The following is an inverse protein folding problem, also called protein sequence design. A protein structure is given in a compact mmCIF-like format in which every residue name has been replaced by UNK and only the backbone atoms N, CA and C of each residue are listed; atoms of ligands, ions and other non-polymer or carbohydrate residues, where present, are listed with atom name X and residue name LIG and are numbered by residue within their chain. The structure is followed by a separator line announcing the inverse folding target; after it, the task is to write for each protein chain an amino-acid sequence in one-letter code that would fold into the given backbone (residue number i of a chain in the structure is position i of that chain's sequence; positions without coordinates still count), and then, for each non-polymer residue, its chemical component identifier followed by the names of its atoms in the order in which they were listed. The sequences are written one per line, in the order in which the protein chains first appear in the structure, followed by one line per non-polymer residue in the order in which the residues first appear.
data_IF_313244599392
#
_entry.id   IF_313244599392
#
_cell.length_a   1.000
_cell.length_b   1.000
_cell.length_c   1.000
_cell.angle_alpha   90.00
_cell.angle_beta   90.00
_cell.angle_gamma   90.00
#
_symmetry.space_group_name_H-M   'P 1'
#
loop_
_entity.id
_entity.type
_entity.pdbx_description
1 polymer ?
#
# COMPACT_ATOMS: atom_id res chain seq x y z
N UNK A 1 -29.32 -10.64 -3.81
CA UNK A 1 -28.36 -10.88 -3.10
C UNK A 1 -27.15 -11.82 -3.53
N UNK A 2 -26.94 -11.92 -5.00
CA UNK A 2 -25.22 -12.30 -5.57
C UNK A 2 -24.90 -10.83 -5.32
N UNK A 3 -25.74 -10.17 -6.41
CA UNK A 3 -24.63 -8.61 -6.62
C UNK A 3 -24.82 -8.07 -5.95
N UNK A 4 -25.44 -7.93 -4.79
CA UNK A 4 -25.66 -6.60 -3.47
C UNK A 4 -24.26 -7.04 -2.66
N UNK A 5 -23.49 -8.88 -2.92
CA UNK A 5 -22.29 -8.97 -2.00
C UNK A 5 -21.42 -8.79 -3.08
N UNK A 6 -21.16 -8.71 -4.51
CA UNK A 6 -20.13 -8.49 -4.97
C UNK A 6 -20.07 -6.55 -4.90
N UNK A 7 -21.54 -6.01 -4.80
CA UNK A 7 -21.13 -4.27 -4.98
C UNK A 7 -20.56 -3.99 -3.49
N UNK A 8 -21.22 -4.29 -2.69
CA UNK A 8 -21.01 -4.30 -1.33
C UNK A 8 -19.03 -4.79 -0.56
N UNK A 9 -18.47 -5.20 -1.53
CA UNK A 9 -17.46 -5.52 -1.54
C UNK A 9 -15.99 -4.84 -2.45
N UNK A 10 -16.65 -3.87 -3.12
CA UNK A 10 -16.16 -3.23 -3.88
C UNK A 10 -16.24 -1.22 -3.27
N UNK A 11 -17.23 -1.47 -2.65
CA UNK A 11 -17.34 0.11 -1.99
C UNK A 11 -16.13 0.62 -0.87
N UNK A 12 -14.66 -0.09 -0.45
CA UNK A 12 -14.08 0.30 -0.05
C UNK A 12 -12.74 0.58 -1.04
N UNK A 13 -12.64 -0.36 -2.10
CA UNK A 13 -11.72 0.39 -3.21
C UNK A 13 -12.21 1.19 -4.15
N UNK A 14 -13.31 1.64 -4.15
CA UNK A 14 -13.74 2.63 -4.97
C UNK A 14 -14.20 3.91 -4.38
N UNK A 15 -14.29 3.92 -3.38
CA UNK A 15 -13.92 5.00 -2.40
C UNK A 15 -12.88 5.44 -2.25
N UNK A 16 -11.68 4.27 -2.12
CA UNK A 16 -10.16 4.82 -1.75
C UNK A 16 -9.52 5.68 -3.35
N UNK A 17 -9.90 4.92 -4.40
CA UNK A 17 -9.66 5.40 -5.75
C UNK A 17 -10.23 6.88 -5.96
N UNK A 18 -11.43 6.92 -5.52
CA UNK A 18 -12.69 8.27 -6.17
C UNK A 18 -11.57 9.47 -4.90
N UNK A 19 -11.46 8.81 -3.76
CA UNK A 19 -10.27 10.26 -2.84
C UNK A 19 -9.24 10.22 -3.43
N UNK A 20 -8.72 9.36 -4.24
CA UNK A 20 -7.34 9.52 -5.10
C UNK A 20 -7.41 10.23 -5.76
N UNK A 21 -8.42 10.16 -6.63
CA UNK A 21 -8.54 11.02 -8.03
C UNK A 21 -9.49 12.18 -7.67
N UNK A 22 -9.89 12.36 -6.44
CA UNK A 22 -10.75 13.57 -6.19
C UNK A 22 -9.34 14.69 -5.50
N UNK A 23 -8.48 14.26 -5.30
CA UNK A 23 -7.09 14.36 -4.45
C UNK A 23 -6.35 15.02 -5.64
N UNK A 24 -6.47 14.34 -6.81
CA UNK A 24 -5.25 14.72 -8.14
C UNK A 24 -5.70 15.72 -8.51
N UNK A 25 -7.41 16.22 -8.84
CA UNK A 25 -7.78 17.29 -9.05
C UNK A 25 -7.71 18.95 -8.34
N UNK A 26 -7.34 18.82 -7.35
CA UNK A 26 -6.32 20.11 -6.25
C UNK A 26 -5.51 20.29 -6.91
N UNK A 27 -5.71 21.88 -7.32
CA UNK A 27 -4.06 22.42 -6.87
C UNK A 27 -3.04 22.25 -6.48
N UNK A 28 -1.44 21.98 -7.33
CA UNK A 28 -0.38 22.34 -6.57
C UNK A 28 0.19 22.17 -4.85
N UNK A 29 -0.38 23.42 -5.24
CA UNK A 29 -0.38 24.42 -4.04
C UNK A 29 -1.19 23.67 -2.48
N UNK A 30 -2.20 22.70 -3.03
CA UNK A 30 -2.97 22.23 -2.06
C UNK A 30 -2.04 20.64 -1.69
N UNK A 31 -1.95 19.94 -3.18
CA UNK A 31 -1.35 18.54 -3.27
C UNK A 31 -0.29 18.48 -2.09
N UNK A 32 1.05 19.88 -2.29
CA UNK A 32 2.44 19.74 -1.45
C UNK A 32 1.86 20.29 0.04
N UNK A 33 0.58 19.84 0.75
CA UNK A 33 0.40 20.45 2.20
C UNK A 33 -0.06 18.89 2.39
N UNK A 34 -0.69 18.17 1.20
CA UNK A 34 -0.65 16.55 1.36
C UNK A 34 0.44 15.42 1.95
N UNK A 35 1.35 15.83 0.39
CA UNK A 35 2.56 15.08 0.74
C UNK A 35 3.32 15.26 2.01
N UNK A 36 3.93 13.68 1.86
CA UNK A 36 4.77 13.67 3.34
C UNK A 36 6.33 14.68 3.17
N UNK A 37 6.03 15.38 4.14
CA UNK A 37 7.23 16.73 4.36
C UNK A 37 8.26 15.81 5.84
N UNK A 38 9.36 15.78 5.75
CA UNK A 38 9.83 15.11 7.24
C UNK A 38 10.19 16.66 8.32
N UNK A 39 10.17 17.59 7.23
CA UNK A 39 10.14 19.33 8.65
C UNK A 39 8.98 19.35 9.22
N UNK A 40 7.91 19.22 8.19
CA UNK A 40 6.77 19.56 8.66
C UNK A 40 5.87 18.17 9.71
N UNK A 41 6.20 16.49 9.22
CA UNK A 41 5.56 16.22 10.25
C UNK A 41 6.47 16.27 12.00
N UNK A 42 7.84 17.14 11.74
CA UNK A 42 8.40 17.48 13.08
C UNK A 42 7.73 18.60 13.42
N UNK A 43 7.23 19.20 13.05
CA UNK A 43 6.33 20.45 13.02
C UNK A 43 5.06 20.12 13.99
N UNK A 44 4.76 19.10 13.45
CA UNK A 44 3.21 18.51 14.23
C UNK A 44 2.10 18.31 13.41
N UNK A 45 3.02 18.37 11.76
CA UNK A 45 1.69 18.07 10.73
C UNK A 45 0.95 16.37 10.62
N UNK A 46 0.98 15.97 11.75
CA UNK A 46 0.98 14.42 11.59
C UNK A 46 0.20 14.02 10.52
N UNK A 47 -0.59 14.59 9.91
CA UNK A 47 -1.81 14.13 8.82
C UNK A 47 -0.75 13.31 7.80
N UNK A 48 0.24 14.20 7.48
CA UNK A 48 1.24 13.81 6.18
C UNK A 48 1.90 12.00 6.06
N UNK A 49 1.86 12.00 7.59
CA UNK A 49 2.28 10.68 7.46
C UNK A 49 0.97 9.79 6.76
N UNK A 50 -0.32 10.18 6.72
CA UNK A 50 -0.94 9.08 5.98
C UNK A 50 -1.88 10.03 4.36
N UNK A 51 -1.46 11.23 4.60
CA UNK A 51 -2.15 12.12 3.27
C UNK A 51 -1.15 12.13 2.41
N UNK A 52 0.07 11.35 2.25
CA UNK A 52 1.06 11.28 1.18
C UNK A 52 0.63 10.46 0.18
N UNK A 53 0.39 9.33 0.81
CA UNK A 53 -0.14 7.90 -0.07
C UNK A 53 -1.60 8.15 -0.88
N UNK A 54 -2.21 9.37 -0.83
CA UNK A 54 -3.59 9.91 -1.50
C UNK A 54 -3.01 10.77 -2.47
N UNK A 55 -1.74 11.64 -3.14
CA UNK A 55 -0.98 12.30 -3.58
C UNK A 55 -0.12 11.40 -4.47
N UNK A 56 -0.22 12.34 -5.40
CA UNK A 56 0.89 11.13 -6.56
C UNK A 56 1.32 12.47 -7.53
N UNK A 57 3.08 12.21 -8.20
CA UNK A 57 3.72 13.03 -8.57
C UNK A 57 2.83 13.20 -10.60
N UNK A 58 1.76 12.75 -10.05
CA UNK A 58 1.08 13.29 -11.71
C UNK A 58 0.24 12.12 -12.31
N UNK A 59 -0.59 12.34 -13.36
CA UNK A 59 -1.53 11.43 -13.81
C UNK A 59 -0.83 10.06 -14.15
N UNK A 60 -0.06 10.04 -14.87
CA UNK A 60 0.41 8.77 -15.23
C UNK A 60 0.96 7.55 -13.98
N UNK A 61 1.48 8.02 -12.78
CA UNK A 61 1.70 7.77 -11.60
C UNK A 61 0.32 7.43 -10.76
N UNK A 62 -0.72 8.26 -10.52
CA UNK A 62 -1.81 7.77 -10.31
C UNK A 62 -2.79 6.81 -11.41
N UNK A 63 -2.62 6.74 -12.70
CA UNK A 63 -3.39 5.41 -12.73
C UNK A 63 -2.66 4.00 -12.82
N UNK A 64 -1.23 4.18 -12.81
CA UNK A 64 -0.25 3.24 -12.57
C UNK A 64 -0.49 2.43 -11.40
N UNK A 65 -0.72 3.26 -9.89
CA UNK A 65 -1.06 2.90 -8.95
C UNK A 65 -2.31 2.66 -8.73
N UNK A 66 -3.43 2.82 -8.67
CA UNK A 66 -4.89 2.72 -9.18
C UNK A 66 -4.89 1.37 -10.02
N UNK A 67 -4.10 1.22 -10.98
CA UNK A 67 -4.38 -0.29 -11.88
C UNK A 67 -3.78 -1.14 -10.95
N UNK A 68 -2.47 -0.98 -10.72
CA UNK A 68 -2.33 -2.37 -9.40
C UNK A 68 -2.77 -2.18 -8.31
N UNK A 69 -3.14 -0.98 -7.93
CA UNK A 69 -4.35 -1.18 -6.79
C UNK A 69 -5.47 -2.37 -7.12
N UNK A 70 -6.29 -2.32 -8.58
CA UNK A 70 -7.47 -2.94 -8.77
C UNK A 70 -6.95 -4.45 -8.95
N UNK A 71 -5.62 -4.48 -9.62
CA UNK A 71 -4.72 -5.71 -10.08
C UNK A 71 -4.53 -6.52 -9.10
N UNK A 72 -4.38 -5.93 -7.69
CA UNK A 72 -3.86 -6.77 -6.58
C UNK A 72 -5.56 -7.68 -5.96
N UNK A 73 -6.46 -6.59 -6.27
CA UNK A 73 -7.74 -6.61 -5.79
C UNK A 73 -8.14 -7.93 -6.71
N UNK A 74 -8.01 -8.31 -7.87
CA UNK A 74 -8.05 -9.30 -8.39
C UNK A 74 -7.29 -10.45 -8.61
N UNK A 75 -6.19 -10.53 -8.00
CA UNK A 75 -5.22 -11.62 -7.70
C UNK A 75 -5.98 -12.38 -6.80
N UNK A 76 -6.80 -11.21 -5.73
CA UNK A 76 -7.57 -11.76 -4.39
C UNK A 76 -8.95 -11.48 -4.08
N UNK A 77 -9.58 -11.97 -4.77
CA UNK A 77 -10.93 -12.24 -4.95
C UNK A 77 -11.87 -12.51 -3.82
N UNK A 78 -11.17 -13.12 -2.62
CA UNK A 78 -11.25 -13.02 -1.41
C UNK A 78 -11.41 -11.37 -0.43
N UNK A 79 -12.13 -10.66 -0.82
CA UNK A 79 -12.23 -9.49 -0.62
C UNK A 79 -12.99 -9.39 0.49
N UNK A 80 -12.22 -8.72 1.28
CA UNK A 80 -12.41 -8.22 2.95
C UNK A 80 -13.81 -7.02 3.13
N UNK A 81 -14.25 -7.57 4.27
CA UNK A 81 -15.73 -6.61 4.19
C UNK A 81 -15.09 -5.00 4.31
N UNK A 82 -15.49 -4.28 3.89
CA UNK A 82 -15.46 -2.64 3.42
C UNK A 82 -14.37 -2.18 4.98
N UNK A 83 -14.93 -2.69 6.05
CA UNK A 83 -14.06 -1.80 7.74
C UNK A 83 -13.18 -2.68 7.63
N UNK A 84 -12.82 -4.02 6.91
CA UNK A 84 -11.65 -4.92 7.49
C UNK A 84 -10.36 -4.31 6.57
N UNK A 85 -10.85 -3.84 5.04
CA UNK A 85 -10.42 -3.41 4.23
C UNK A 85 -9.74 -2.17 4.30
N UNK A 86 -10.51 -1.35 4.61
CA UNK A 86 -10.03 0.13 5.17
C UNK A 86 -9.21 0.29 5.95
N UNK A 87 -9.00 -0.56 7.35
CA UNK A 87 -8.50 -0.64 8.76
C UNK A 87 -7.29 -1.54 7.93
N UNK A 88 -7.56 -2.73 7.00
CA UNK A 88 -5.87 -2.93 6.24
C UNK A 88 -5.20 -1.55 5.96
N UNK A 89 -6.09 -0.67 5.10
CA UNK A 89 -5.24 -0.08 4.00
C UNK A 89 -4.48 1.04 5.09
N UNK A 90 -5.39 1.55 5.97
CA UNK A 90 -5.20 2.30 6.92
C UNK A 90 -3.61 1.85 7.42
N UNK A 91 -3.46 0.74 7.84
CA UNK A 91 -2.29 0.11 8.87
C UNK A 91 -1.23 0.33 7.76
N UNK A 92 -1.34 -0.02 6.68
CA UNK A 92 -0.47 -0.19 5.33
C UNK A 92 0.16 1.15 4.93
N UNK A 93 -0.57 2.48 5.13
CA UNK A 93 -0.38 3.48 5.05
C UNK A 93 0.70 4.22 6.06
N UNK A 94 0.22 3.92 7.59
CA UNK A 94 0.84 4.01 8.30
C UNK A 94 2.00 3.24 8.76
N UNK A 95 2.06 2.22 8.50
CA UNK A 95 3.47 1.76 8.29
C UNK A 95 4.57 1.74 7.60
N UNK A 96 3.98 1.80 6.17
CA UNK A 96 4.81 2.75 5.11
C UNK A 96 5.92 3.67 5.78
N UNK A 97 5.02 4.64 6.20
CA UNK A 97 5.22 6.41 6.25
C UNK A 97 6.25 6.15 8.24
N UNK A 98 5.63 5.17 8.43
CA UNK A 98 6.45 5.20 9.97
C UNK A 98 7.71 4.67 9.99
N UNK A 99 8.18 3.70 8.57
CA UNK A 99 9.04 3.09 8.25
C UNK A 99 10.09 3.83 7.86
N UNK A 100 9.75 4.60 6.44
CA UNK A 100 10.32 6.05 6.09
C UNK A 100 10.82 7.05 7.17
N UNK A 101 10.12 6.94 8.47
CA UNK A 101 10.37 8.23 9.40
C UNK A 101 11.63 7.66 10.07
N UNK A 102 11.27 6.42 10.62
CA UNK A 102 12.33 5.64 11.63
C UNK A 102 13.58 5.44 10.81
N UNK A 103 13.82 5.01 9.71
CA UNK A 103 14.60 4.17 8.72
C UNK A 103 15.31 4.19 7.30
N UNK A 104 14.32 5.75 6.48
CA UNK A 104 15.11 6.32 5.82
C UNK A 104 15.17 7.85 6.04
N UNK A 105 15.94 8.43 7.02
CA UNK A 105 15.96 9.89 7.85
C UNK A 105 16.41 10.72 6.30
N UNK A 106 17.03 10.34 5.33
CA UNK A 106 17.68 11.18 4.15
C UNK A 106 16.53 11.57 3.32
N UNK A 107 15.03 10.78 3.44
CA UNK A 107 13.73 10.74 2.61
C UNK A 107 13.42 12.55 3.10
N UNK A 108 13.43 13.56 2.34
CA UNK A 108 12.97 14.53 2.62
C UNK A 108 11.04 14.85 2.38
N UNK A 109 10.52 14.49 1.29
CA UNK A 109 9.51 13.92 1.13
C UNK A 109 9.33 13.04 0.17
N UNK A 110 7.88 12.53 0.13
CA UNK A 110 7.43 11.33 -0.42
C UNK A 110 5.78 11.69 -1.14
N UNK A 111 5.34 11.06 -2.17
CA UNK A 111 3.80 10.86 -2.80
C UNK A 111 4.04 9.19 -3.24
N UNK A 112 2.83 8.66 -3.00
CA UNK A 112 2.33 7.75 -3.71
C UNK A 112 2.07 6.86 -2.81
N UNK A 113 0.95 5.85 -3.69
CA UNK A 113 0.17 4.61 -3.11
C UNK A 113 1.45 3.37 -3.01
N UNK A 114 1.83 3.59 -3.63
CA UNK A 114 3.17 2.10 -4.31
C UNK A 114 3.36 1.20 -3.23
N UNK A 115 4.47 1.99 -2.13
CA UNK A 115 4.39 1.27 -1.09
C UNK A 115 3.32 0.30 -0.49
N UNK A 116 2.29 1.04 -0.01
CA UNK A 116 1.06 -0.20 0.33
C UNK A 116 0.83 -0.48 -0.68
N UNK A 117 0.94 -0.60 -1.47
CA UNK A 117 0.41 -2.37 -2.98
C UNK A 117 1.73 -2.69 -2.75
N UNK A 118 2.78 -2.38 -2.49
CA UNK A 118 3.84 -3.90 -2.10
C UNK A 118 3.45 -4.32 -0.86
N UNK A 119 2.91 -3.93 0.14
CA UNK A 119 2.37 -4.65 1.78
C UNK A 119 0.97 -5.01 1.65
N UNK A 120 0.30 -4.81 0.22
CA UNK A 120 -1.23 -5.62 0.08
C UNK A 120 -1.05 -6.53 -0.93
N UNK A 121 -0.01 -6.60 -1.47
CA UNK A 121 0.56 -7.76 -2.06
C UNK A 121 1.16 -8.73 -1.50
N UNK A 122 1.88 -8.40 -0.55
CA UNK A 122 2.56 -9.33 0.39
C UNK A 122 1.61 -10.39 1.24
N UNK A 123 0.78 -9.04 1.97
CA UNK A 123 -0.55 -9.58 3.04
C UNK A 123 -1.72 -10.51 2.44
N UNK A 124 -1.61 -10.40 0.60
CA UNK A 124 -2.79 -11.02 -0.05
C UNK A 124 -1.97 -12.47 -0.46
N UNK A 125 -0.60 -12.26 -1.06
CA UNK A 125 0.13 -13.36 -1.47
C UNK A 125 0.10 -14.27 -0.07
N UNK A 126 0.44 -13.90 1.19
CA UNK A 126 0.46 -14.77 2.25
C UNK A 126 -0.97 -15.19 2.82
N UNK A 127 -1.89 -14.54 2.53
CA UNK A 127 -3.48 -15.16 3.13
C UNK A 127 -4.20 -16.41 2.85
N UNK A 128 -3.90 -16.03 0.82
CA UNK A 128 -3.94 -16.95 -0.06
C UNK A 128 -2.96 -18.56 -0.39
N UNK A 129 -2.16 -18.08 0.66
CA UNK A 129 -1.18 -19.09 0.62
C UNK A 129 -1.74 -20.85 0.54
N UNK A 130 -2.62 -21.03 1.51
CA UNK A 130 -3.06 -22.50 1.18
C UNK A 130 -3.50 -22.49 0.31
N UNK A 131 -4.48 -21.92 -0.08
CA UNK A 131 -5.19 -21.72 -0.87
C UNK A 131 -5.06 -22.34 -2.76
N UNK A 132 -3.93 -21.06 -2.83
CA UNK A 132 -3.09 -20.84 -3.95
C UNK A 132 -2.12 -20.88 -4.10
N UNK A 133 -1.45 -22.35 -3.77
CA UNK A 133 0.58 -21.96 -3.40
C UNK A 133 1.23 -21.29 -4.41
N UNK A 134 1.31 -22.40 -5.43
CA UNK A 134 1.91 -21.82 -6.96
C UNK A 134 1.88 -20.35 -7.13
N UNK A 135 0.74 -19.49 -7.01
CA UNK A 135 0.26 -18.20 -7.21
C UNK A 135 1.22 -17.26 -6.46
N UNK A 136 1.09 -17.71 -5.08
CA UNK A 136 1.64 -16.95 -4.16
C UNK A 136 2.75 -17.18 -4.00
N UNK A 137 3.35 -18.11 -3.78
CA UNK A 137 4.90 -17.74 -3.65
C UNK A 137 5.48 -17.42 -5.06
N UNK A 138 5.02 -17.49 -6.55
CA UNK A 138 5.41 -16.97 -7.67
C UNK A 138 5.41 -15.44 -7.52
N UNK A 139 3.81 -14.99 -6.93
CA UNK A 139 4.34 -13.18 -6.35
C UNK A 139 5.30 -12.78 -5.22
N UNK A 140 5.37 -13.76 -3.84
CA UNK A 140 6.49 -13.69 -3.00
C UNK A 140 7.49 -13.33 -3.27
N UNK A 141 8.29 -14.94 -4.25
CA UNK A 141 9.34 -14.76 -5.00
C UNK A 141 9.82 -13.66 -5.89
N UNK A 142 8.78 -13.36 -6.97
CA UNK A 142 9.24 -11.91 -7.20
C UNK A 142 9.02 -10.69 -6.78
N UNK A 143 8.46 -10.23 -5.66
CA UNK A 143 8.61 -8.94 -4.45
C UNK A 143 9.93 -9.28 -4.41
N UNK A 144 10.49 -10.33 -3.26
CA UNK A 144 11.39 -10.68 -3.01
C UNK A 144 12.78 -10.35 -3.83
N UNK A 145 12.82 -10.58 -4.90
CA UNK A 145 13.85 -10.77 -6.16
C UNK A 145 13.66 -8.88 -6.37
N UNK A 146 12.68 -8.56 -6.48
CA UNK A 146 12.49 -6.94 -7.25
C UNK A 146 13.02 -5.96 -5.88
N UNK A 147 12.83 -6.18 -4.74
CA UNK A 147 13.14 -5.59 -3.47
C UNK A 147 14.65 -5.62 -3.52
N UNK A 148 15.20 -6.96 -3.41
CA UNK A 148 16.64 -7.12 -3.43
C UNK A 148 17.34 -6.55 -4.20
N UNK A 149 16.86 -5.94 -5.27
CA UNK A 149 17.19 -5.25 -6.57
C UNK A 149 17.10 -3.96 -6.26
N UNK A 150 15.74 -3.21 -5.66
CA UNK A 150 15.46 -2.14 -5.36
C UNK A 150 16.61 -1.35 -4.72
N UNK A 151 16.93 -2.29 -3.19
CA UNK A 151 17.92 -1.85 -2.09
C UNK A 151 19.14 -2.03 -3.11
N UNK A 152 19.92 -2.27 -3.75
CA UNK A 152 21.03 -2.96 -4.35
C UNK A 152 21.35 -1.53 -5.74
N UNK A 153 20.55 -1.73 -6.10
CA UNK A 153 20.62 -0.81 -7.89
C UNK A 153 19.71 0.33 -7.56
N UNK A 154 18.72 0.56 -6.97
CA UNK A 154 17.94 1.62 -7.19
C UNK A 154 16.84 1.18 -7.85
N UNK A 155 15.71 2.21 -8.47
CA UNK A 155 14.51 1.62 -9.38
C UNK A 155 14.63 1.28 -10.51
N UNK A 156 14.04 -0.20 -10.60
CA UNK A 156 13.95 -0.54 -11.91
C UNK A 156 13.35 0.28 -13.13
N UNK A 157 14.73 -0.08 -14.22
CA UNK A 157 14.81 0.91 -15.40
C UNK A 157 13.42 1.02 -15.78
N UNK A 158 13.09 2.51 -16.12
CA UNK A 158 11.86 2.90 -16.29
C UNK A 158 10.74 3.11 -15.64
N UNK A 159 10.88 2.89 -14.16
CA UNK A 159 10.08 3.03 -13.25
C UNK A 159 9.79 4.79 -12.91
N UNK A 160 10.69 5.61 -12.82
CA UNK A 160 10.87 6.73 -12.56
C UNK A 160 10.03 7.86 -13.74
N UNK A 161 10.05 6.79 -15.35
CA UNK A 161 9.67 7.79 -16.22
C UNK A 161 8.18 7.74 -16.19
N UNK A 162 7.85 6.16 -16.22
CA UNK A 162 6.31 5.54 -15.40
C UNK A 162 6.08 6.14 -14.89
N UNK A 163 6.89 7.08 -13.57
CA UNK A 163 5.97 7.46 -12.12
C UNK A 163 6.29 8.91 -12.45
N UNK A 164 6.58 9.46 -13.37
CA UNK A 164 7.14 10.49 -13.54
C UNK A 164 8.12 11.04 -13.04
N UNK A 165 8.64 10.69 -11.59
CA UNK A 165 9.53 11.47 -10.90
C UNK A 165 10.51 9.97 -10.08
N UNK A 166 10.99 10.72 -9.32
CA UNK A 166 11.87 9.72 -8.62
C UNK A 166 10.86 8.94 -7.49
N UNK A 167 11.29 7.36 -7.63
CA UNK A 167 10.68 6.81 -6.91
C UNK A 167 11.88 6.15 -5.39
N UNK A 168 11.17 6.41 -4.31
CA UNK A 168 11.41 5.69 -2.76
C UNK A 168 11.74 4.64 -2.72
N UNK A 169 12.53 3.86 -3.19
CA UNK A 169 12.24 2.13 -3.20
C UNK A 169 12.18 1.86 -1.82
N UNK A 170 12.90 2.73 -0.89
CA UNK A 170 12.46 1.91 0.74
C UNK A 170 11.12 1.99 1.31
N UNK A 171 9.97 2.98 0.11
CA UNK A 171 8.63 3.07 0.52
C UNK A 171 8.29 1.56 0.07
N UNK A 172 8.75 0.77 -1.10
CA UNK A 172 8.36 -0.31 -1.27
C UNK A 172 8.78 -1.64 -0.19
N UNK A 173 9.49 -1.07 0.72
CA UNK A 173 10.62 -2.06 1.70
C UNK A 173 9.82 -2.53 2.29
N UNK A 174 9.15 -1.04 2.83
CA UNK A 174 8.64 -0.74 4.37
C UNK A 174 7.12 -1.36 4.24
N UNK A 175 6.43 -1.12 3.13
CA UNK A 175 5.03 -1.55 3.18
C UNK A 175 5.14 -2.77 2.28
N UNK A 176 6.35 -3.73 2.03
CA UNK A 176 6.18 -5.22 1.97
C UNK A 176 6.44 -5.60 3.45
N UNK A 177 7.03 -4.70 4.09
CA UNK A 177 7.50 -5.67 5.89
C UNK A 177 5.99 -5.33 6.34
N UNK A 178 5.72 -3.91 6.37
CA UNK A 178 3.98 -4.16 6.93
C UNK A 178 3.10 -4.57 6.46
N UNK A 179 3.14 -5.28 5.12
CA UNK A 179 2.06 -6.42 5.29
C UNK A 179 2.29 -7.84 5.54
N UNK A 180 3.83 -8.47 5.72
CA UNK A 180 3.81 -9.33 6.19
C UNK A 180 3.54 -9.39 8.14
N UNK A 181 4.08 -8.27 8.92
CA UNK A 181 3.23 -8.08 9.87
C UNK A 181 2.12 -7.98 10.41
N UNK A 182 1.41 -7.26 9.35
CA UNK A 182 -0.34 -7.42 9.44
C UNK A 182 -0.96 -9.02 9.40
N UNK A 183 -0.26 -9.66 8.30
CA UNK A 183 -0.65 -10.96 8.22
C UNK A 183 -0.20 -11.56 9.75
N UNK A 184 1.09 -11.71 9.55
CA UNK A 184 1.28 -12.72 11.06
C UNK A 184 0.36 -12.44 12.04
N UNK A 185 0.40 -11.29 12.39
CA UNK A 185 -0.05 -10.79 13.50
C UNK A 185 -1.72 -11.33 13.59
N UNK A 186 -2.54 -11.00 12.67
CA UNK A 186 -3.71 -11.52 11.94
C UNK A 186 -3.94 -13.10 12.20
N UNK A 187 -2.92 -13.81 11.83
CA UNK A 187 -2.68 -15.12 12.03
C UNK A 187 -3.15 -15.60 13.34
N UNK A 188 -2.17 -14.67 14.18
CA UNK A 188 -2.05 -15.62 15.35
C UNK A 188 -2.97 -15.13 16.50
N UNK A 189 -3.58 -13.79 16.18
CA UNK A 189 -5.00 -13.56 16.97
C UNK A 189 -5.72 -14.21 16.53
N UNK A 190 -6.50 -14.96 15.28
CA UNK A 190 -7.44 -15.94 15.03
C UNK A 190 -6.93 -17.77 15.72
N UNK A 191 -5.64 -17.93 16.03
CA UNK A 191 -5.11 -18.47 16.40
C UNK A 191 -5.74 -18.59 18.23
N UNK A 192 -5.36 -18.15 19.22
CA UNK A 192 -5.67 -17.71 20.25
C UNK A 192 -7.04 -17.54 20.76
N UNK A 193 -8.03 -17.09 19.71
CA UNK A 193 -9.17 -16.77 19.84
C UNK A 193 -10.00 -18.29 19.68
N UNK A 194 -9.25 -19.15 18.33
CA UNK A 194 -9.77 -20.69 18.57
C UNK A 194 -9.66 -21.66 19.66
N UNK A 195 -8.54 -20.81 20.26
CA UNK A 195 -8.07 -22.44 21.48
C UNK A 195 -8.41 -21.47 22.37
N UNK A 196 -9.31 -20.53 22.60
CA UNK A 196 -9.51 -19.94 23.71
C UNK A 196 -11.48 -20.24 24.04
N UNK A 197 -12.00 -20.77 22.70
CA UNK A 197 -13.52 -21.46 22.56
C UNK A 197 -13.52 -22.53 22.37
N UNK A 198 -12.47 -23.68 22.69
CA UNK A 198 -12.43 -24.88 22.74
C UNK A 198 -12.57 -25.32 24.42
#
# INVERSE_FOLDING_TARGET
MKAESILRRHICPLLFSLVCVLIALLPESFITKLQYQRIHITDGELWRLFSAHLTHLGWGHLIMNLAGFWLILALFPKTQPPLRCMILLVLLILGTSIGLWLFSPEVTWYRGLSGVLHGLLCWGALKQLKEQPGVSFFILTFVVIKLIWEQWQGPLPGSESLAAGSVIVDAHLYGAVTGVILWSLGSVVLKLVVEETR
#
